data_IF_920939730095
#
_entry.id   IF_920939730095
#
_cell.length_a   1.000
_cell.length_b   1.000
_cell.length_c   1.000
_cell.angle_alpha   90.00
_cell.angle_beta   90.00
_cell.angle_gamma   90.00
#
_symmetry.space_group_name_H-M   'P 1'
#
loop_
_entity.id
_entity.type
_entity.pdbx_description
1 polymer ?
#
# COMPACT_ATOMS: atom_id res chain seq x y z
N UNK A 1 9.54 -29.53 25.11
CA UNK A 1 8.41 -28.63 24.44
C UNK A 1 9.02 -28.36 22.95
N UNK A 2 8.58 -29.44 21.69
CA UNK A 2 8.54 -28.51 20.38
C UNK A 2 8.15 -27.56 20.22
N UNK A 3 8.52 -26.26 19.73
CA UNK A 3 7.41 -25.09 19.27
C UNK A 3 7.19 -25.84 17.51
N UNK A 4 6.29 -26.11 17.56
CA UNK A 4 5.91 -26.15 15.97
C UNK A 4 5.66 -24.79 15.77
N UNK A 5 6.51 -24.67 14.49
CA UNK A 5 6.60 -24.19 13.43
C UNK A 5 5.51 -23.90 12.48
N UNK A 6 4.37 -23.52 12.55
CA UNK A 6 3.13 -23.57 11.70
C UNK A 6 3.92 -23.13 10.47
N UNK A 7 4.15 -23.79 9.62
CA UNK A 7 4.14 -23.06 8.33
C UNK A 7 3.20 -22.25 7.98
N UNK A 8 3.21 -20.92 7.60
CA UNK A 8 2.09 -20.22 7.43
C UNK A 8 2.47 -19.98 6.05
N UNK A 9 1.34 -20.31 5.43
CA UNK A 9 1.72 -20.32 3.43
C UNK A 9 1.43 -18.65 3.14
N UNK A 10 2.43 -18.44 2.78
CA UNK A 10 2.49 -16.69 1.85
C UNK A 10 1.36 -16.87 0.81
N UNK A 11 0.74 -15.76 1.92
CA UNK A 11 -0.50 -15.91 0.45
C UNK A 11 -0.60 -14.08 0.18
N UNK A 12 -1.15 -13.88 -0.82
CA UNK A 12 -1.09 -12.12 -1.73
C UNK A 12 -2.29 -11.75 -0.85
N UNK A 13 -2.49 -10.05 -0.78
CA UNK A 13 -3.30 -9.12 0.31
C UNK A 13 -4.70 -9.65 -1.07
N UNK A 14 -5.75 -9.51 -0.18
CA UNK A 14 -7.13 -9.42 -0.41
C UNK A 14 -7.05 -7.86 -1.61
N UNK A 15 -6.63 -6.96 -1.56
CA UNK A 15 -6.42 -5.85 -2.98
C UNK A 15 -5.68 -6.58 -4.23
N UNK A 16 -4.50 -7.73 -3.95
CA UNK A 16 -3.73 -8.00 -5.39
C UNK A 16 -5.09 -9.32 -5.74
N UNK A 17 -6.09 -10.23 -4.92
CA UNK A 17 -6.90 -10.74 -5.75
C UNK A 17 -7.63 -10.61 -6.03
N UNK A 18 -8.34 -9.08 -5.79
CA UNK A 18 -9.27 -8.67 -6.52
C UNK A 18 -8.74 -7.63 -7.39
N UNK A 19 -7.91 -7.09 -7.38
CA UNK A 19 -7.01 -6.70 -8.86
C UNK A 19 -6.71 -7.59 -10.03
N UNK A 20 -7.23 -7.20 -11.49
CA UNK A 20 -7.28 -8.40 -12.63
C UNK A 20 -5.98 -7.76 -13.25
N UNK A 21 -4.99 -8.27 -13.12
CA UNK A 21 -3.51 -7.80 -13.98
C UNK A 21 -3.47 -8.14 -15.66
N UNK A 22 -4.70 -9.71 -15.65
CA UNK A 22 -4.80 -9.60 -17.11
C UNK A 22 -6.17 -9.97 -17.31
N UNK A 23 -7.19 -8.97 -17.86
CA UNK A 23 -8.58 -9.06 -18.27
C UNK A 23 -8.79 -9.66 -19.38
N UNK A 24 -7.74 -10.41 -20.17
CA UNK A 24 -8.16 -11.29 -21.28
C UNK A 24 -7.99 -12.56 -20.54
N UNK A 25 -7.56 -13.13 -19.59
CA UNK A 25 -7.44 -14.38 -19.27
C UNK A 25 -9.01 -14.45 -18.39
N UNK A 26 -9.46 -15.90 -18.69
CA UNK A 26 -10.40 -16.59 -18.29
C UNK A 26 -10.59 -16.99 -17.30
N UNK A 27 -9.17 -17.74 -16.77
CA UNK A 27 -8.77 -18.52 -15.82
C UNK A 27 -7.77 -18.33 -15.14
N UNK A 28 -7.51 -17.95 -13.52
CA UNK A 28 -6.04 -18.02 -12.84
C UNK A 28 -5.38 -18.65 -13.27
N UNK A 29 -4.71 -18.42 -13.28
CA UNK A 29 -2.93 -19.56 -13.10
C UNK A 29 -2.79 -19.89 -11.82
N UNK A 30 -2.36 -21.49 -11.69
CA UNK A 30 -2.23 -21.99 -9.89
C UNK A 30 -0.96 -21.19 -9.73
N UNK A 31 -0.81 -20.31 -8.65
CA UNK A 31 0.18 -19.76 -7.94
C UNK A 31 0.63 -20.99 -6.89
N UNK A 32 2.21 -20.85 -7.35
CA UNK A 32 3.12 -21.76 -6.84
C UNK A 32 3.70 -20.41 -5.73
N UNK A 33 4.07 -20.94 -4.17
CA UNK A 33 4.80 -20.47 -3.07
C UNK A 33 5.90 -19.21 -3.58
N UNK A 34 7.27 -20.02 -4.09
CA UNK A 34 8.11 -18.92 -4.88
C UNK A 34 7.54 -17.35 -5.68
N UNK A 35 6.05 -17.99 -6.31
CA UNK A 35 5.55 -17.34 -7.41
C UNK A 35 5.05 -15.78 -6.21
N UNK A 36 4.01 -16.63 -5.50
CA UNK A 36 3.89 -15.84 -4.51
C UNK A 36 4.39 -14.61 -3.98
N UNK A 37 5.41 -15.15 -3.54
CA UNK A 37 6.90 -14.04 -2.63
C UNK A 37 7.32 -13.04 -3.66
N UNK A 38 7.12 -13.18 -5.26
CA UNK A 38 7.49 -12.56 -6.11
C UNK A 38 6.36 -11.48 -6.48
N UNK A 39 5.21 -12.11 -6.24
CA UNK A 39 4.13 -10.94 -6.61
C UNK A 39 4.00 -9.92 -5.92
N UNK A 40 4.19 -10.79 -4.19
CA UNK A 40 4.10 -10.00 -3.37
C UNK A 40 4.68 -8.35 -3.01
N UNK A 41 6.28 -8.68 -3.69
CA UNK A 41 7.09 -8.24 -3.82
C UNK A 41 6.61 -6.70 -4.81
N UNK A 42 6.11 -7.06 -5.72
CA UNK A 42 5.80 -6.44 -7.16
C UNK A 42 4.40 -5.72 -6.64
N UNK A 43 3.43 -6.40 -5.89
CA UNK A 43 2.22 -5.58 -5.56
C UNK A 43 2.67 -4.30 -4.78
N UNK A 44 3.66 -4.51 -3.48
CA UNK A 44 4.22 -3.23 -2.79
C UNK A 44 5.33 -2.60 -3.63
N UNK A 45 6.23 -2.85 -4.36
CA UNK A 45 6.80 -2.09 -5.55
C UNK A 45 5.41 -1.08 -6.15
N UNK A 46 4.75 -1.51 -6.64
CA UNK A 46 3.19 -0.48 -7.50
C UNK A 46 2.73 0.39 -6.41
N UNK A 47 2.70 -0.60 -5.29
CA UNK A 47 1.73 0.73 -4.39
C UNK A 47 2.49 1.79 -3.79
N UNK A 48 3.92 1.12 -3.01
CA UNK A 48 5.06 2.45 -2.74
C UNK A 48 5.15 3.53 -4.43
N UNK A 49 5.30 3.17 -5.14
CA UNK A 49 5.22 3.92 -6.43
C UNK A 49 4.43 4.63 -6.82
N UNK A 50 2.67 4.06 -6.26
CA UNK A 50 1.84 4.93 -6.06
C UNK A 50 1.47 5.87 -5.07
N UNK A 51 2.55 5.61 -4.20
CA UNK A 51 2.30 6.29 -2.95
C UNK A 51 3.33 7.39 -2.85
N UNK A 52 4.44 6.96 -3.33
CA UNK A 52 5.45 8.39 -3.53
C UNK A 52 4.84 9.27 -4.47
N UNK A 53 4.33 8.87 -5.74
CA UNK A 53 4.18 9.77 -6.72
C UNK A 53 2.56 10.75 -6.78
N UNK A 54 2.37 10.25 -5.60
CA UNK A 54 0.86 10.87 -5.48
C UNK A 54 0.65 11.79 -4.39
N UNK A 55 0.72 12.58 -4.67
CA UNK A 55 1.12 14.21 -3.99
C UNK A 55 -0.46 14.65 -3.09
N UNK A 56 -0.48 14.89 -1.91
CA UNK A 56 -1.58 14.92 -1.20
C UNK A 56 -1.82 16.82 -1.21
N UNK A 57 -3.12 17.19 -2.29
CA UNK A 57 -2.76 18.26 -2.28
C UNK A 57 -3.64 19.03 -1.00
N UNK A 58 -4.29 18.85 -0.45
CA UNK A 58 -4.74 19.90 0.65
C UNK A 58 -3.81 20.30 1.99
N UNK A 59 -3.50 21.47 1.90
CA UNK A 59 -2.71 21.95 3.23
C UNK A 59 -3.82 22.35 4.18
N UNK A 60 -5.35 22.80 3.70
CA UNK A 60 -6.57 22.59 4.77
C UNK A 60 -7.55 22.11 4.09
N UNK A 61 -8.11 21.12 4.98
CA UNK A 61 -9.54 20.29 4.29
C UNK A 61 -10.43 21.64 4.75
N UNK A 62 -11.52 21.99 3.39
CA UNK A 62 -12.00 22.55 3.60
C UNK A 62 -13.37 22.07 4.86
N UNK A 63 -13.90 23.55 5.89
CA UNK A 63 -14.76 22.68 6.87
C UNK A 63 -16.15 22.57 6.27
N UNK A 64 -16.56 21.54 7.14
CA UNK A 64 -18.26 20.85 7.16
C UNK A 64 -18.02 19.27 5.78
N UNK A 65 -16.66 19.43 5.60
CA UNK A 65 -16.87 18.10 4.80
C UNK A 65 -16.02 17.07 5.82
N UNK A 66 -16.23 16.06 6.82
CA UNK A 66 -16.13 15.13 7.31
C UNK A 66 -15.06 13.80 7.39
N UNK A 67 -15.28 13.74 6.11
CA UNK A 67 -15.15 12.75 5.71
C UNK A 67 -13.90 12.64 4.47
N UNK A 68 -13.54 13.67 4.21
CA UNK A 68 -12.84 14.63 2.93
C UNK A 68 -11.29 13.79 3.81
N UNK A 69 -10.88 14.00 5.12
CA UNK A 69 -9.75 13.31 5.45
C UNK A 69 -9.49 12.05 5.43
N UNK A 70 -10.19 11.55 5.40
CA UNK A 70 -10.26 9.78 4.94
C UNK A 70 -10.41 8.97 3.40
N UNK A 71 -10.47 10.24 2.98
CA UNK A 71 -10.87 9.97 1.49
C UNK A 71 -9.80 9.83 0.65
N UNK A 72 -9.85 9.25 -0.84
CA UNK A 72 -8.46 9.50 -1.82
C UNK A 72 -8.32 10.92 -1.83
N UNK A 73 -9.06 11.81 -1.79
CA UNK A 73 -8.06 13.09 -2.17
C UNK A 73 -7.40 13.47 -0.94
N UNK A 74 -7.30 12.79 0.26
CA UNK A 74 -6.04 13.22 0.91
C UNK A 74 -5.18 11.55 0.75
N UNK A 75 -5.12 11.28 -0.07
CA UNK A 75 -4.36 10.05 -0.48
C UNK A 75 -2.41 10.72 -0.74
N UNK A 76 -1.76 10.10 -0.26
CA UNK A 76 -0.18 10.37 -0.90
C UNK A 76 1.03 11.32 -0.08
N UNK A 77 1.98 11.47 -0.01
CA UNK A 77 2.74 12.26 0.50
C UNK A 77 2.49 13.62 0.85
N UNK A 78 2.85 14.39 1.88
CA UNK A 78 2.96 15.98 1.87
C UNK A 78 4.47 16.25 1.37
N UNK A 79 4.13 17.80 0.79
CA UNK A 79 5.06 18.18 0.01
C UNK A 79 6.49 17.80 0.87
N UNK A 80 6.87 17.29 0.71
CA UNK A 80 8.61 16.97 1.03
C UNK A 80 9.58 17.96 0.90
N UNK A 81 9.86 19.29 -0.17
CA UNK A 81 10.86 20.39 -0.43
C UNK A 81 10.85 21.09 0.80
N UNK A 82 10.26 20.85 2.23
CA UNK A 82 10.34 21.93 3.20
C UNK A 82 10.61 20.71 4.41
N UNK A 83 10.72 19.38 4.14
CA UNK A 83 10.62 18.30 5.21
C UNK A 83 12.37 18.69 5.92
N UNK A 84 12.35 19.21 6.70
CA UNK A 84 13.90 19.53 7.73
C UNK A 84 13.99 17.75 7.77
N UNK A 85 15.15 16.98 7.52
CA UNK A 85 15.35 15.47 8.15
C UNK A 85 15.10 15.66 9.92
N UNK A 86 14.34 16.03 10.47
CA UNK A 86 14.25 15.54 11.83
C UNK A 86 14.38 14.22 12.56
N UNK A 87 15.12 13.87 13.18
CA UNK A 87 15.61 12.47 13.82
C UNK A 87 14.55 12.46 14.60
N UNK A 88 13.54 12.84 15.08
CA UNK A 88 12.22 12.51 15.35
C UNK A 88 11.82 11.49 14.50
N UNK A 89 11.72 10.07 14.99
CA UNK A 89 11.37 8.52 14.50
C UNK A 89 9.23 8.93 14.46
N UNK A 90 8.97 10.07 14.28
CA UNK A 90 7.19 10.00 14.58
C UNK A 90 6.80 9.92 13.12
N UNK A 91 6.62 8.35 12.27
CA UNK A 91 6.19 8.43 11.41
C UNK A 91 4.77 8.01 10.93
N UNK A 92 4.34 8.48 12.70
CA UNK A 92 2.71 8.74 12.24
C UNK A 92 2.15 9.71 12.10
N UNK A 93 2.57 10.65 11.29
CA UNK A 93 2.47 12.14 10.60
C UNK A 93 2.54 12.09 9.18
N UNK A 94 2.95 10.68 8.84
CA UNK A 94 2.82 10.18 7.00
C UNK A 94 1.61 9.97 6.82
N UNK A 95 0.62 9.70 7.74
CA UNK A 95 -0.91 8.98 7.45
C UNK A 95 -2.20 10.07 8.45
#
# INVERSE_FOLDING_TARGET
>A
MAHQFTEHRVVSSLLDRLLDDDPRAKVEAPSREGQVIRETRESLRRDLTDLLNARRPLPALPPGCPHLPSSLANYGLPDLQSSEIREDHNVLRLC
#
